data_IF_706529627382
#
_entry.id   IF_706529627382
#
_cell.length_a   1.000
_cell.length_b   1.000
_cell.length_c   1.000
_cell.angle_alpha   90.00
_cell.angle_beta   90.00
_cell.angle_gamma   90.00
#
_symmetry.space_group_name_H-M   'P 1'
#
loop_
_entity.id
_entity.type
_entity.pdbx_description
1 polymer ?
#
# COMPACT_ATOMS: atom_id res chain seq x y z
N UNK A 1 5.42 -24.13 8.39
CA UNK A 1 5.26 -23.31 9.71
C UNK A 1 3.89 -22.90 10.18
N UNK A 2 3.52 -22.91 11.49
CA UNK A 2 2.35 -22.27 11.66
C UNK A 2 2.51 -20.70 11.90
N UNK A 3 1.39 -19.93 11.84
CA UNK A 3 1.42 -18.50 11.52
C UNK A 3 1.22 -17.90 13.04
N UNK A 4 1.46 -17.13 13.42
CA UNK A 4 0.96 -16.61 14.90
C UNK A 4 -0.34 -15.90 14.85
N UNK A 5 -1.00 -15.77 15.65
CA UNK A 5 -2.37 -15.47 15.97
C UNK A 5 -1.80 -13.87 15.81
N UNK A 6 -2.61 -13.14 15.07
CA UNK A 6 -3.03 -11.76 15.01
C UNK A 6 -1.83 -11.16 13.53
N UNK A 7 -1.12 -12.38 13.25
CA UNK A 7 0.09 -11.62 12.14
C UNK A 7 -0.85 -11.28 10.81
N UNK A 8 -0.84 -10.40 10.16
CA UNK A 8 -1.16 -10.22 8.92
C UNK A 8 -0.59 -11.11 8.06
N UNK A 9 -1.18 -11.58 7.19
CA UNK A 9 -0.75 -12.60 5.69
C UNK A 9 -0.92 -11.83 4.68
N UNK A 10 0.00 -11.83 4.05
CA UNK A 10 -0.07 -11.50 2.23
C UNK A 10 0.33 -12.29 1.46
N UNK A 11 -0.36 -12.66 0.51
CA UNK A 11 0.24 -12.90 -0.97
C UNK A 11 1.67 -12.29 -1.86
N UNK A 12 2.49 -12.83 -1.82
CA UNK A 12 3.27 -11.75 -2.87
C UNK A 12 3.28 -12.63 -4.12
N UNK A 13 2.55 -11.35 -4.98
CA UNK A 13 2.54 -11.86 -6.68
C UNK A 13 3.01 -11.71 -7.42
N UNK A 14 4.75 -11.71 -7.03
CA UNK A 14 5.98 -11.47 -7.90
C UNK A 14 6.82 -13.02 -7.88
N UNK A 15 6.30 -13.14 -6.50
CA UNK A 15 7.00 -15.19 -5.90
C UNK A 15 5.93 -15.62 -5.49
N UNK A 16 5.20 -15.73 -5.77
CA UNK A 16 3.78 -16.64 -5.14
C UNK A 16 4.02 -16.89 -4.08
N UNK A 17 4.73 -16.90 -3.26
CA UNK A 17 4.82 -16.76 -1.93
C UNK A 17 3.83 -16.03 -1.09
N UNK A 18 3.15 -16.88 0.10
CA UNK A 18 2.28 -16.53 1.23
C UNK A 18 3.54 -15.80 2.90
N UNK A 19 3.62 -14.48 2.63
CA UNK A 19 4.28 -13.80 3.31
C UNK A 19 3.47 -13.45 4.62
N UNK A 20 4.02 -13.50 6.30
CA UNK A 20 3.30 -13.28 7.34
C UNK A 20 4.06 -11.87 7.72
N UNK A 21 3.55 -10.72 8.10
CA UNK A 21 4.14 -9.52 8.23
C UNK A 21 4.32 -9.72 9.64
N UNK A 22 5.54 -10.57 10.36
CA UNK A 22 5.84 -10.96 11.81
C UNK A 22 5.83 -9.34 12.25
N UNK A 23 5.55 -9.23 13.98
CA UNK A 23 6.06 -7.93 14.57
C UNK A 23 7.32 -8.13 14.65
N UNK A 24 8.04 -6.36 14.24
CA UNK A 24 9.57 -6.58 14.43
C UNK A 24 10.07 -6.85 16.16
N UNK A 25 10.38 -8.14 16.14
CA UNK A 25 11.41 -7.82 17.16
C UNK A 25 12.24 -7.06 17.97
N UNK A 26 12.61 -6.15 17.05
CA UNK A 26 13.92 -5.42 17.49
C UNK A 26 13.61 -4.13 18.47
N UNK A 27 11.49 -3.80 18.17
CA UNK A 27 10.72 -2.53 19.06
C UNK A 27 10.11 -3.69 19.30
N UNK A 28 10.84 -3.66 20.78
CA UNK A 28 9.64 -4.16 21.77
C UNK A 28 8.78 -3.25 22.73
N UNK A 29 8.25 -2.41 22.14
CA UNK A 29 7.28 -1.41 22.36
C UNK A 29 6.04 -1.86 22.19
N UNK A 30 5.36 -2.57 22.64
CA UNK A 30 3.84 -2.53 22.90
C UNK A 30 3.48 -1.46 23.32
N UNK A 31 3.49 -0.01 22.68
CA UNK A 31 2.92 0.98 22.75
C UNK A 31 1.62 0.83 23.85
N UNK A 32 1.99 0.49 25.39
CA UNK A 32 0.79 0.50 26.11
C UNK A 32 -0.41 1.68 26.36
N UNK A 33 -1.80 1.90 26.17
CA UNK A 33 -2.12 2.91 26.67
C UNK A 33 -1.29 4.49 26.87
N UNK A 34 -1.10 4.10 28.02
CA UNK A 34 -0.21 5.45 28.70
C UNK A 34 1.08 5.42 27.81
N UNK A 35 1.57 5.13 27.42
CA UNK A 35 2.78 5.50 26.55
C UNK A 35 2.16 6.81 25.09
N UNK A 36 0.88 6.49 24.86
CA UNK A 36 0.70 6.83 23.79
C UNK A 36 0.08 7.95 24.33
N UNK A 37 -0.61 8.46 25.91
CA UNK A 37 -1.10 9.57 26.26
C UNK A 37 0.58 10.42 26.68
N UNK A 38 1.55 9.52 26.93
CA UNK A 38 2.90 10.60 27.26
C UNK A 38 3.37 11.18 26.36
N UNK A 39 3.44 10.31 24.80
CA UNK A 39 3.49 11.17 23.47
C UNK A 39 2.53 12.19 23.23
N UNK A 40 1.01 11.82 23.53
CA UNK A 40 0.53 13.21 23.17
C UNK A 40 0.59 14.46 23.62
N UNK A 41 1.09 14.71 25.31
CA UNK A 41 1.38 15.55 26.13
C UNK A 41 2.54 15.91 25.99
N UNK A 42 3.49 15.29 25.18
CA UNK A 42 4.98 15.86 24.69
C UNK A 42 4.25 16.74 24.03
N UNK A 43 3.44 16.04 22.66
CA UNK A 43 3.39 17.21 22.00
C UNK A 43 2.64 18.57 21.97
N UNK A 44 1.75 18.69 22.98
CA UNK A 44 1.05 19.54 23.51
C UNK A 44 1.97 20.48 24.10
N UNK A 45 3.15 20.15 25.16
CA UNK A 45 4.25 21.11 25.32
C UNK A 45 4.92 21.58 23.98
N UNK A 46 5.30 21.02 23.18
CA UNK A 46 5.91 21.47 21.92
C UNK A 46 5.53 22.31 21.38
N UNK A 47 3.89 21.90 20.99
CA UNK A 47 2.84 22.90 20.75
C UNK A 47 2.78 24.19 21.11
N UNK A 48 2.78 24.32 22.83
CA UNK A 48 2.72 25.85 23.39
C UNK A 48 4.22 26.72 23.55
N UNK A 49 4.93 25.65 23.23
CA UNK A 49 6.42 26.36 22.95
C UNK A 49 6.70 26.80 21.53
N UNK A 50 5.88 26.76 20.48
CA UNK A 50 5.83 27.23 19.43
C UNK A 50 4.81 28.44 19.53
N UNK A 51 4.38 29.16 20.42
CA UNK A 51 4.27 30.51 20.35
C UNK A 51 5.14 31.15 20.06
N UNK A 52 5.46 31.82 18.89
CA UNK A 52 6.30 32.85 18.57
C UNK A 52 6.22 34.33 19.30
N UNK A 53 7.97 34.27 19.61
CA UNK A 53 8.50 35.33 20.55
C UNK A 53 8.73 36.15 19.51
N UNK A 54 7.16 37.33 19.04
CA UNK A 54 6.94 38.08 18.59
C UNK A 54 7.62 39.29 19.24
N UNK A 55 9.06 39.31 19.05
CA UNK A 55 9.54 40.71 19.89
C UNK A 55 8.63 41.63 18.85
N UNK A 56 7.96 42.79 19.70
CA UNK A 56 7.30 43.79 18.82
C UNK A 56 8.03 44.73 18.81
N UNK A 57 9.49 44.79 18.41
CA UNK A 57 10.31 46.03 17.93
C UNK A 57 11.14 45.46 16.99
N UNK A 58 10.42 46.52 15.90
CA UNK A 58 10.57 47.41 14.52
C UNK A 58 11.59 46.36 13.65
N UNK A 59 10.85 45.62 12.71
CA UNK A 59 11.24 44.82 11.41
C UNK A 59 10.44 46.29 10.48
N UNK A 60 11.14 46.99 9.11
CA UNK A 60 10.80 47.63 8.58
C UNK A 60 9.66 47.41 7.87
N UNK A 61 8.76 48.05 7.09
CA UNK A 61 8.06 46.79 6.36
C UNK A 61 8.67 46.57 5.24
N UNK A 62 9.92 47.25 4.50
CA UNK A 62 10.89 46.75 3.12
C UNK A 62 11.13 45.61 4.16
N UNK A 63 12.23 45.42 4.91
CA UNK A 63 12.84 44.14 5.63
C UNK A 63 12.01 42.90 5.35
N UNK A 64 10.58 43.43 5.95
CA UNK A 64 9.94 42.06 6.10
C UNK A 64 9.49 41.43 4.69
N UNK A 65 9.12 42.29 3.39
CA UNK A 65 9.12 42.48 2.18
C UNK A 65 10.04 41.50 1.50
N UNK A 66 11.50 41.96 1.80
CA UNK A 66 12.62 41.10 1.37
C UNK A 66 12.93 40.22 1.92
N UNK A 67 12.23 39.92 3.51
CA UNK A 67 12.92 38.03 3.86
C UNK A 67 11.98 37.80 3.77
N UNK A 68 10.35 38.11 3.81
CA UNK A 68 9.29 37.27 2.71
C UNK A 68 9.48 36.82 1.43
N UNK A 69 9.74 38.07 0.67
CA UNK A 69 10.00 37.46 -1.08
C UNK A 69 11.18 36.50 -0.92
N UNK A 70 12.38 35.97 0.00
CA UNK A 70 13.71 35.22 -0.08
C UNK A 70 12.79 33.92 0.56
N UNK A 71 12.30 33.93 1.06
CA UNK A 71 11.30 32.60 1.86
C UNK A 71 10.64 32.14 0.77
N UNK A 72 9.90 32.76 -0.40
CA UNK A 72 8.90 32.58 -1.30
C UNK A 72 9.80 32.33 -2.39
N UNK A 73 10.91 32.56 -2.58
CA UNK A 73 12.06 32.10 -3.64
C UNK A 73 12.39 30.91 -3.30
N UNK A 74 12.82 30.63 -1.90
CA UNK A 74 13.66 29.20 -1.69
C UNK A 74 12.65 28.17 -1.37
N UNK A 75 11.17 28.63 -1.71
CA UNK A 75 9.82 27.35 -1.34
C UNK A 75 9.88 27.36 -2.83
N UNK A 76 10.26 28.18 -3.77
CA UNK A 76 10.10 27.95 -5.05
C UNK A 76 11.16 27.18 -5.94
N UNK A 77 12.25 27.11 -5.02
CA UNK A 77 13.80 26.29 -5.54
C UNK A 77 13.12 25.11 -5.25
N UNK A 78 13.19 24.72 -4.00
CA UNK A 78 12.89 23.61 -3.36
C UNK A 78 11.93 22.93 -3.90
N UNK A 79 10.54 23.41 -4.15
CA UNK A 79 10.05 22.72 -5.23
C UNK A 79 10.48 22.61 -6.37
N UNK A 80 11.15 22.85 -7.42
CA UNK A 80 11.89 23.07 -8.70
C UNK A 80 12.71 21.62 -8.37
N UNK A 81 13.41 21.31 -7.58
CA UNK A 81 14.16 20.48 -7.03
C UNK A 81 13.28 19.16 -6.43
N UNK A 82 12.57 19.43 -6.00
CA UNK A 82 11.38 18.17 -5.18
C UNK A 82 10.98 17.72 -6.96
N UNK A 83 10.82 18.42 -7.61
CA UNK A 83 9.81 18.12 -9.16
C UNK A 83 10.82 17.45 -10.06
N UNK A 84 12.23 18.27 -10.04
CA UNK A 84 13.31 17.67 -11.02
C UNK A 84 13.70 16.26 -10.77
N UNK A 85 13.90 16.10 -8.95
CA UNK A 85 14.22 14.87 -8.36
C UNK A 85 12.98 13.52 -8.36
N UNK A 86 11.62 13.83 -8.34
CA UNK A 86 10.50 13.00 -8.94
C UNK A 86 10.49 12.74 -10.14
N UNK A 87 10.74 13.88 -11.12
CA UNK A 87 10.98 13.38 -12.65
C UNK A 87 12.12 12.24 -13.14
N UNK A 88 12.87 12.64 -12.19
CA UNK A 88 14.27 11.72 -12.29
C UNK A 88 14.20 10.39 -12.10
N UNK A 89 13.47 9.98 -10.32
CA UNK A 89 12.77 9.16 -10.33
C UNK A 89 11.75 8.32 -11.40
N UNK A 90 11.29 9.18 -11.76
CA UNK A 90 9.99 8.80 -12.76
C UNK A 90 10.58 7.84 -13.77
N UNK A 91 11.79 8.31 -14.24
CA UNK A 91 12.52 7.84 -15.74
C UNK A 91 13.48 7.06 -15.32
N UNK A 92 13.81 7.01 -14.33
CA UNK A 92 14.44 5.40 -13.61
C UNK A 92 13.57 4.63 -13.28
N UNK A 93 12.73 4.63 -12.98
CA UNK A 93 10.95 3.54 -13.00
C UNK A 93 10.66 3.42 -13.95
N UNK A 94 10.40 3.97 -15.08
CA UNK A 94 10.27 3.89 -16.53
C UNK A 94 11.25 3.07 -16.94
N UNK A 95 12.82 3.33 -17.02
CA UNK A 95 13.69 2.16 -17.24
C UNK A 95 13.72 0.65 -16.65
N UNK A 96 12.69 0.84 -15.45
CA UNK A 96 12.94 -0.61 -14.97
C UNK A 96 11.55 -1.12 -15.46
N UNK A 97 10.79 -0.51 -15.73
CA UNK A 97 9.23 -1.32 -16.25
C UNK A 97 9.40 -1.55 -17.31
N UNK A 98 8.33 -2.33 -18.14
CA UNK A 98 7.75 -2.52 -19.17
C UNK A 98 6.86 -0.97 -19.40
N UNK A 99 6.47 -0.61 -20.72
CA UNK A 99 4.83 0.35 -20.72
C UNK A 99 3.91 -0.27 -20.23
N UNK A 100 2.91 0.25 -19.77
CA UNK A 100 1.31 0.13 -19.30
C UNK A 100 0.77 -0.51 -19.86
N UNK A 101 0.70 0.22 -21.36
CA UNK A 101 0.42 -0.13 -22.59
C UNK A 101 0.59 -1.25 -23.22
N UNK A 102 1.73 -1.95 -22.76
CA UNK A 102 2.35 -3.06 -23.41
C UNK A 102 1.98 -4.36 -22.74
N UNK A 103 1.80 -4.25 -21.36
CA UNK A 103 1.63 -5.06 -20.39
C UNK A 103 -0.07 -5.46 -20.65
N UNK A 104 -1.05 -4.40 -20.55
CA UNK A 104 -2.23 -4.56 -20.89
C UNK A 104 -2.48 -5.41 -22.09
N UNK A 105 -2.10 -5.18 -23.27
CA UNK A 105 -2.32 -5.90 -24.44
C UNK A 105 -1.54 -7.39 -24.58
N UNK A 106 -0.25 -7.64 -23.34
CA UNK A 106 -0.12 -8.82 -23.46
C UNK A 106 -0.85 -9.37 -22.09
N UNK A 107 -2.22 -9.07 -21.43
CA UNK A 107 -2.72 -9.32 -20.09
C UNK A 107 -4.20 -9.72 -20.70
N UNK A 108 -4.84 -8.65 -22.12
CA UNK A 108 -5.75 -9.23 -22.86
C UNK A 108 -5.47 -10.65 -23.74
N UNK A 109 -4.39 -10.42 -24.18
CA UNK A 109 -3.93 -11.71 -24.74
C UNK A 109 -3.50 -12.22 -24.37
N UNK A 110 -3.33 -12.75 -23.12
CA UNK A 110 -3.11 -14.03 -22.14
C UNK A 110 -4.49 -14.00 -21.61
N UNK A 111 -5.49 -13.63 -22.06
CA UNK A 111 -6.58 -13.84 -21.55
C UNK A 111 -7.05 -14.65 -20.09
N UNK A 112 -6.09 -13.96 -19.25
CA UNK A 112 -6.13 -14.25 -17.68
C UNK A 112 -7.81 -14.09 -17.34
N UNK A 113 -8.92 -14.70 -17.40
CA UNK A 113 -9.54 -14.66 -16.96
C UNK A 113 -9.81 -15.03 -15.66
N UNK A 114 -9.04 -13.54 -14.41
CA UNK A 114 -9.20 -13.97 -13.38
C UNK A 114 -10.70 -14.27 -12.89
N UNK A 115 -10.55 -15.39 -12.69
CA UNK A 115 -12.12 -15.64 -12.13
C UNK A 115 -11.98 -15.77 -10.84
N UNK A 116 -13.01 -15.36 -10.10
CA UNK A 116 -12.87 -15.33 -8.19
C UNK A 116 -13.70 -16.85 -7.95
N UNK A 117 -12.59 -16.73 -6.67
CA UNK A 117 -13.27 -18.24 -6.06
C UNK A 117 -15.04 -18.70 -6.11
N UNK A 118 -15.43 -17.86 -5.97
CA UNK A 118 -16.82 -18.22 -5.94
C UNK A 118 -17.71 -18.62 -7.29
N UNK A 119 -17.30 -17.55 -8.32
CA UNK A 119 -17.24 -18.00 -9.93
C UNK A 119 -16.88 -19.32 -10.37
N UNK A 120 -15.76 -19.74 -10.01
CA UNK A 120 -14.95 -21.20 -10.20
C UNK A 120 -16.21 -22.09 -9.05
N UNK A 121 -16.59 -21.93 -8.26
CA UNK A 121 -17.08 -22.51 -7.39
C UNK A 121 -18.91 -22.94 -8.36
N UNK A 122 -19.63 -21.96 -8.94
CA UNK A 122 -20.47 -21.71 -10.09
C UNK A 122 -20.33 -22.78 -11.06
N UNK A 123 -18.92 -22.33 -11.68
CA UNK A 123 -18.81 -23.04 -12.57
C UNK A 123 -18.47 -24.84 -12.38
N UNK A 124 -18.13 -24.98 -10.84
CA UNK A 124 -18.23 -26.74 -10.86
C UNK A 124 -19.28 -27.16 -10.39
N UNK A 125 -20.36 -26.38 -10.58
CA UNK A 125 -21.29 -26.77 -9.74
C UNK A 125 -22.34 -26.88 -10.98
N UNK A 126 -22.20 -25.48 -12.05
CA UNK A 126 -22.52 -26.31 -13.24
C UNK A 126 -22.40 -27.10 -14.37
N UNK A 127 -20.86 -27.22 -14.09
CA UNK A 127 -20.05 -28.72 -14.66
C UNK A 127 -20.97 -29.62 -14.01
N UNK A 128 -21.12 -30.13 -12.75
CA UNK A 128 -22.10 -31.56 -12.44
C UNK A 128 -23.42 -31.74 -12.41
N UNK A 129 -23.77 -30.18 -12.69
CA UNK A 129 -25.20 -30.17 -12.93
C UNK A 129 -25.50 -30.77 -14.26
N UNK A 130 -24.33 -30.75 -15.35
CA UNK A 130 -24.72 -31.00 -16.78
C UNK A 130 -24.96 -32.34 -17.40
N UNK A 131 -25.68 -32.82 -18.26
CA UNK A 131 -26.09 -34.12 -18.21
C UNK A 131 -24.72 -34.72 -19.35
N UNK A 132 -24.28 -33.48 -19.99
CA UNK A 132 -23.34 -33.96 -21.01
C UNK A 132 -21.30 -33.92 -20.09
N UNK A 133 -21.85 -34.37 -19.16
CA UNK A 133 -20.37 -34.39 -18.22
C UNK A 133 -20.26 -35.81 -17.81
N UNK A 134 -18.93 -36.64 -18.02
CA UNK A 134 -19.10 -38.25 -17.79
C UNK A 134 -19.03 -37.98 -16.00
N UNK A 135 -18.66 -39.21 -15.64
CA UNK A 135 -18.79 -39.66 -13.80
C UNK A 135 -17.83 -39.07 -13.45
N UNK A 136 -16.58 -39.55 -14.02
CA UNK A 136 -15.09 -38.96 -13.58
C UNK A 136 -14.97 -37.26 -13.39
N UNK A 137 -15.31 -36.82 -14.38
CA UNK A 137 -15.18 -35.35 -14.51
C UNK A 137 -16.47 -34.35 -13.10
N UNK A 138 -17.61 -35.33 -13.03
CA UNK A 138 -18.33 -34.66 -11.93
C UNK A 138 -17.63 -35.36 -10.57
N UNK A 139 -16.86 -36.32 -10.55
CA UNK A 139 -16.39 -36.76 -9.34
C UNK A 139 -15.14 -35.60 -8.94
N UNK A 140 -14.41 -35.40 -10.28
CA UNK A 140 -13.43 -34.62 -9.85
C UNK A 140 -13.57 -33.20 -9.82
N UNK A 141 -15.47 -32.84 -10.16
CA UNK A 141 -15.66 -31.28 -9.99
C UNK A 141 -16.11 -30.89 -8.48
N UNK A 142 -16.60 -32.35 -7.86
CA UNK A 142 -16.91 -32.36 -6.37
C UNK A 142 -15.58 -32.46 -5.93
N UNK A 143 -14.89 -32.46 -5.92
CA UNK A 143 -13.10 -32.89 -4.74
C UNK A 143 -12.82 -31.56 -5.20
N UNK A 144 -12.81 -30.80 -6.46
CA UNK A 144 -12.27 -29.54 -6.36
C UNK A 144 -13.25 -28.29 -5.70
N UNK A 145 -14.46 -28.77 -6.11
CA UNK A 145 -15.57 -27.89 -5.15
C UNK A 145 -15.07 -27.87 -3.28
N UNK A 146 -14.97 -28.71 -2.96
CA UNK A 146 -14.95 -29.16 -1.44
C UNK A 146 -13.93 -28.55 -1.39
N UNK A 147 -12.73 -28.66 -1.92
CA UNK A 147 -11.49 -27.64 -1.76
C UNK A 147 -11.87 -26.26 -1.80
N UNK A 148 -12.50 -25.78 -2.69
CA UNK A 148 -12.92 -24.03 -2.47
C UNK A 148 -14.20 -23.51 -1.53
N UNK A 149 -14.44 -24.76 -1.14
CA UNK A 149 -15.72 -24.32 0.39
C UNK A 149 -14.75 -24.32 1.27
N UNK A 150 -14.00 -25.43 1.93
CA UNK A 150 -12.74 -25.58 2.67
C UNK A 150 -12.10 -24.23 2.89
N UNK A 151 -12.30 -23.04 1.86
CA UNK A 151 -10.99 -22.02 1.67
C UNK A 151 -11.61 -20.69 2.17
N UNK A 152 -12.74 -21.21 2.22
CA UNK A 152 -13.87 -19.84 3.07
C UNK A 152 -14.08 -19.72 4.37
#
# INVERSE_FOLDING_TARGET
QAVPAGSHVRLNLQTGEREAKLPDRENGESDTREERRRKRYRHARHWVGWAVDVDANSFTSEELKKALAKMKESEKAERKVSFLFLKQCTEEVRKKFRPIEQLKEEFEKLNMKIETDYEIMVKLISKFNSSASTLDEKVAALYDLEYYVHQV
#
